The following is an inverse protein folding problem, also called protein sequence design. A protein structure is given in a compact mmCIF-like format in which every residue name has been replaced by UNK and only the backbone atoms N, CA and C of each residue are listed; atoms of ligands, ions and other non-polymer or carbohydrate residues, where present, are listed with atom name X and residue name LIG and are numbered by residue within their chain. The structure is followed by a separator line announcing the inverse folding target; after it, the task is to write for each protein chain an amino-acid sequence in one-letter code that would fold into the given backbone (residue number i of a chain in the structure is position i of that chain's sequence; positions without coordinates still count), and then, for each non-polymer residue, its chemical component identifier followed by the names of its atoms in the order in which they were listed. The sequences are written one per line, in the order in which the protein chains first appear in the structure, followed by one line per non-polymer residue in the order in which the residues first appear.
data_IF_372048327713
#
_entry.id   IF_372048327713
#
_cell.length_a   1.000
_cell.length_b   1.000
_cell.length_c   1.000
_cell.angle_alpha   90.00
_cell.angle_beta   90.00
_cell.angle_gamma   90.00
#
_symmetry.space_group_name_H-M   'P 1'
#
loop_
_entity.id
_entity.type
_entity.pdbx_description
1 polymer ?
#
# COMPACT_ATOMS: atom_id res chain seq x y z
N UNK A 1 2.34 -12.06 -0.69
CA UNK A 1 1.07 -11.80 -1.04
C UNK A 1 0.32 -11.52 0.35
N UNK A 2 0.03 -12.78 0.85
CA UNK A 2 -0.95 -12.57 2.15
C UNK A 2 -0.15 -11.57 3.46
N UNK A 3 1.28 -12.13 3.56
CA UNK A 3 1.54 -10.80 4.87
C UNK A 3 1.92 -9.27 4.10
N UNK A 4 2.07 -9.03 2.99
CA UNK A 4 1.71 -7.53 2.32
C UNK A 4 0.13 -7.36 2.44
N UNK A 5 -0.60 -7.95 2.35
CA UNK A 5 -2.47 -7.70 2.35
C UNK A 5 -2.36 -7.14 3.73
N UNK A 6 -2.05 -8.06 4.74
CA UNK A 6 -2.15 -7.61 6.16
C UNK A 6 -1.70 -7.06 6.37
N UNK A 7 -0.11 -6.18 6.69
CA UNK A 7 0.51 -5.15 6.77
C UNK A 7 -0.52 -4.25 6.65
N UNK A 8 -0.83 -3.89 4.98
CA UNK A 8 -1.48 -2.85 4.81
C UNK A 8 -2.72 -2.39 4.88
N UNK A 9 -3.61 -3.53 5.67
CA UNK A 9 -4.69 -2.96 6.06
C UNK A 9 -4.36 -2.90 7.70
N UNK A 10 -3.22 -3.06 8.43
CA UNK A 10 -3.17 -3.15 10.06
C UNK A 10 -2.54 -1.35 9.92
N UNK A 11 -1.53 -1.11 8.75
CA UNK A 11 -0.79 0.31 8.64
C UNK A 11 -1.84 1.56 7.95
N UNK A 12 -2.67 0.76 7.14
CA UNK A 12 -3.31 2.09 5.63
C UNK A 12 -4.62 1.77 5.93
N UNK A 13 -5.34 0.68 6.61
CA UNK A 13 -6.75 0.78 6.67
C UNK A 13 -7.58 1.60 7.11
N UNK A 14 -7.07 2.20 8.25
CA UNK A 14 -7.73 2.91 9.26
C UNK A 14 -7.33 4.42 9.27
N UNK A 15 -5.95 4.22 8.26
CA UNK A 15 -5.27 5.45 7.83
C UNK A 15 -6.20 7.31 8.15
N UNK A 16 -6.34 7.62 8.35
CA UNK A 16 -7.23 9.45 7.88
C UNK A 16 -8.70 8.56 8.48
N UNK A 17 -9.03 9.51 7.41
CA UNK A 17 -10.32 9.62 7.05
C UNK A 17 -10.34 8.80 5.80
N UNK A 18 -12.29 8.23 5.66
CA UNK A 18 -12.43 7.40 4.43
C UNK A 18 -11.98 7.81 2.99
N UNK A 19 -12.40 9.29 2.80
CA UNK A 19 -11.48 10.22 1.93
C UNK A 19 -10.36 9.94 1.54
N UNK A 20 -9.77 10.21 2.56
CA UNK A 20 -8.07 10.34 2.58
C UNK A 20 -7.70 8.79 1.68
N UNK A 21 -8.32 7.79 2.52
CA UNK A 21 -8.07 6.40 2.08
C UNK A 21 -8.49 6.22 0.59
N UNK A 22 -9.89 6.37 0.17
CA UNK A 22 -10.27 6.37 -0.91
C UNK A 22 -9.69 7.36 -2.15
N UNK A 23 -9.05 8.06 -1.71
CA UNK A 23 -8.05 8.57 -2.57
C UNK A 23 -6.96 8.20 -2.96
N UNK A 24 -5.95 7.87 -1.93
CA UNK A 24 -5.26 6.65 -1.79
C UNK A 24 -4.80 5.63 -2.50
N UNK A 25 -6.21 4.33 -2.57
CA UNK A 25 -6.56 3.62 -3.33
C UNK A 25 -6.35 4.24 -4.79
N UNK A 26 -7.45 5.56 -5.07
CA UNK A 26 -7.27 5.61 -6.30
C UNK A 26 -6.09 6.08 -6.79
N UNK A 27 -4.96 6.74 -6.29
CA UNK A 27 -3.83 7.01 -6.99
C UNK A 27 -3.20 6.02 -6.95
N UNK A 28 -3.17 4.78 -6.16
CA UNK A 28 -2.35 3.42 -6.39
C UNK A 28 -2.83 2.87 -7.67
N UNK A 29 -4.16 2.64 -8.08
CA UNK A 29 -4.77 2.10 -9.03
C UNK A 29 -4.78 2.44 -9.92
N UNK A 30 -4.08 3.83 -10.23
CA UNK A 30 -4.07 4.72 -11.97
C UNK A 30 -2.60 4.58 -11.82
N UNK A 31 -1.71 4.05 -10.86
CA UNK A 31 0.01 4.03 -10.94
C UNK A 31 0.07 2.96 -11.27
N UNK A 32 -0.82 1.48 -10.82
CA UNK A 32 -1.11 0.45 -11.78
C UNK A 32 -1.36 0.12 -12.91
N UNK A 33 -2.83 0.88 -13.40
CA UNK A 33 -2.75 0.52 -14.51
C UNK A 33 -2.05 1.50 -15.88
N UNK A 34 -1.57 2.58 -15.09
CA UNK A 34 -0.03 3.02 -16.04
C UNK A 34 1.27 2.42 -16.00
N UNK A 35 1.21 1.26 -15.21
CA UNK A 35 2.13 -0.03 -14.94
C UNK A 35 3.39 1.19 -14.63
N UNK A 36 3.24 1.83 -14.06
CA UNK A 36 3.95 3.14 -13.27
C UNK A 36 4.71 2.78 -11.76
N UNK A 37 5.79 1.97 -11.39
CA UNK A 37 6.34 1.45 -10.25
C UNK A 37 6.38 2.32 -9.44
N UNK A 38 7.23 3.26 -9.85
CA UNK A 38 8.13 4.10 -9.15
C UNK A 38 7.11 4.85 -8.73
N UNK A 39 5.85 5.61 -9.44
CA UNK A 39 4.83 6.21 -8.86
C UNK A 39 4.17 5.35 -7.61
N UNK A 40 3.67 4.29 -7.86
CA UNK A 40 2.81 3.28 -7.01
C UNK A 40 4.16 3.27 -5.96
N UNK A 41 5.48 3.04 -5.86
CA UNK A 41 6.29 2.93 -4.60
C UNK A 41 6.27 4.08 -3.84
N UNK A 42 6.16 5.93 -4.51
CA UNK A 42 6.43 6.31 -4.23
C UNK A 42 4.97 7.01 -3.34
N UNK A 43 3.90 6.90 -3.88
CA UNK A 43 2.80 7.10 -3.14
C UNK A 43 2.49 6.37 -2.26
N UNK A 44 2.96 4.99 -2.22
CA UNK A 44 2.79 4.19 -0.96
C UNK A 44 3.68 4.40 0.05
N UNK A 45 4.94 4.38 -0.03
CA UNK A 45 5.86 5.04 0.85
C UNK A 45 5.77 6.31 1.72
N UNK A 46 5.22 7.40 0.77
CA UNK A 46 4.58 8.84 1.45
C UNK A 46 3.57 8.47 2.49
N UNK A 47 2.83 7.52 1.91
CA UNK A 47 1.17 6.94 2.98
C UNK A 47 2.12 6.53 4.10
N UNK A 48 2.91 5.28 4.23
CA UNK A 48 3.28 4.83 5.06
C UNK A 48 4.01 5.73 6.38
N UNK A 49 5.35 6.44 5.81
CA UNK A 49 5.72 7.41 6.71
C UNK A 49 5.11 8.53 6.68
N UNK A 50 3.66 8.54 6.58
CA UNK A 50 2.73 9.78 7.01
C UNK A 50 1.97 9.27 8.61
N UNK A 51 1.75 7.62 8.68
CA UNK A 51 1.37 7.16 9.60
C UNK A 51 2.47 6.17 10.44
N UNK A 52 3.55 6.38 10.14
CA UNK A 52 4.69 5.87 10.93
C UNK A 52 4.92 5.72 11.99
N UNK A 53 4.65 7.25 12.44
CA UNK A 53 4.66 7.16 13.91
C UNK A 53 3.71 6.62 15.01
N UNK A 54 2.61 6.31 14.37
CA UNK A 54 1.14 6.12 14.89
C UNK A 54 1.15 4.80 14.91
N UNK A 55 1.50 3.65 14.02
CA UNK A 55 1.51 2.42 13.74
C UNK A 55 3.10 1.61 13.61
N UNK A 56 3.48 0.76 15.09
CA UNK A 56 4.60 -0.09 14.93
C UNK A 56 5.11 -0.68 13.73
N UNK A 57 4.15 -1.16 13.17
CA UNK A 57 4.23 -2.03 12.03
C UNK A 57 4.54 -1.33 10.80
N UNK A 58 4.69 -0.16 10.46
CA UNK A 58 4.89 0.58 9.20
C UNK A 58 6.05 0.38 8.63
N UNK A 59 7.00 0.18 9.83
CA UNK A 59 8.74 -0.44 9.37
C UNK A 59 8.83 -1.67 9.28
N UNK A 60 7.83 -2.25 9.37
CA UNK A 60 7.53 -3.90 8.76
C UNK A 60 7.10 -4.01 7.20
N UNK A 61 5.71 -3.19 6.89
CA UNK A 61 5.74 -3.20 6.05
C UNK A 61 6.46 -2.82 4.82
N UNK A 62 7.55 -1.95 5.06
CA UNK A 62 8.37 -0.77 4.70
C UNK A 62 9.42 -1.90 4.24
N UNK A 63 9.98 -2.95 5.36
CA UNK A 63 10.73 -4.15 4.74
C UNK A 63 10.70 -5.01 4.26
N UNK A 64 9.27 -5.36 4.09
CA UNK A 64 8.65 -6.25 3.65
C UNK A 64 8.20 -5.78 1.94
N UNK A 65 8.52 -4.15 1.45
CA UNK A 65 8.06 -3.62 0.00
C UNK A 65 9.68 -3.90 -0.39
N UNK A 66 10.35 -3.42 0.50
CA UNK A 66 12.12 -3.33 -0.10
C UNK A 66 12.34 -4.63 -0.65
N UNK A 67 12.08 -5.88 0.02
CA UNK A 67 12.53 -7.69 -0.38
C UNK A 67 11.58 -7.34 -2.22
N UNK A 68 10.75 -6.83 -2.19
CA UNK A 68 9.94 -7.38 -3.76
C UNK A 68 9.73 -6.32 -4.85
N UNK A 69 10.36 -4.97 -4.19
CA UNK A 69 10.60 -3.74 -4.95
C UNK A 69 12.14 -3.89 -5.09
N UNK A 70 12.35 -3.64 -6.42
CA UNK A 70 11.61 -3.45 -7.77
C UNK A 70 11.42 -5.23 -8.05
N UNK A 71 9.76 -5.32 -8.72
CA UNK A 71 9.32 -6.10 -9.04
C UNK A 71 9.26 -6.16 -10.79
N UNK A 72 9.46 -7.95 -12.08
CA UNK A 72 8.67 -7.70 -12.98
C UNK A 72 7.65 -7.20 -13.13
N UNK A 73 7.16 -6.81 -14.14
CA UNK A 73 5.61 -5.98 -14.44
C UNK A 73 4.44 -7.42 -13.92
N UNK A 74 4.59 -8.20 -14.61
CA UNK A 74 4.18 -9.57 -13.78
C UNK A 74 3.08 -9.55 -12.47
N UNK A 75 4.64 -9.58 -11.15
CA UNK A 75 4.98 -9.45 -9.91
C UNK A 75 4.15 -7.88 -9.69
N UNK A 76 4.32 -6.99 -10.02
CA UNK A 76 4.49 -5.40 -9.36
C UNK A 76 2.80 -5.44 -9.46
N UNK A 77 1.95 -6.32 -10.51
CA UNK A 77 0.22 -5.91 -10.54
C UNK A 77 0.17 -6.37 -9.29
N UNK A 78 0.41 -8.05 -9.03
CA UNK A 78 -0.02 -8.83 -8.11
C UNK A 78 0.29 -8.06 -6.14
N UNK A 79 1.40 -7.76 -6.63
CA UNK A 79 1.71 -6.97 -5.19
C UNK A 79 0.83 -6.08 -4.78
N UNK A 80 0.89 -4.85 -5.92
CA UNK A 80 0.45 -3.66 -6.20
C UNK A 80 -1.02 -3.96 -5.22
N UNK A 81 -2.18 -4.92 -6.15
CA UNK A 81 -3.39 -5.57 -5.53
C UNK A 81 -3.44 -5.87 -4.37
N UNK A 82 -2.60 -6.57 -3.50
CA UNK A 82 -2.15 -7.51 -2.64
C UNK A 82 -2.51 -5.84 -1.05
N UNK A 83 -1.73 -4.67 -1.75
CA UNK A 83 -1.16 -3.59 -1.09
C UNK A 83 -2.78 -2.94 -0.90
N UNK A 84 -3.16 -2.80 -2.05
CA UNK A 84 -4.63 -2.28 -2.48
C UNK A 84 -5.75 -2.99 -1.65
N UNK A 85 -6.14 -4.23 -2.09
CA UNK A 85 -7.03 -4.94 -1.13
C UNK A 85 -6.71 -4.94 0.15
N UNK A 86 -5.30 -5.03 1.16
CA UNK A 86 -4.99 -4.58 2.19
C UNK A 86 -5.90 -3.32 3.02
N UNK A 87 -5.67 -1.93 2.16
CA UNK A 87 -6.58 -0.99 2.56
C UNK A 87 -7.75 -0.82 2.28
N UNK A 88 -8.11 -1.38 1.66
CA UNK A 88 -10.00 -1.46 1.16
C UNK A 88 -10.49 -2.22 2.31
N UNK A 89 -9.84 -3.10 2.56
CA UNK A 89 -10.13 -4.32 3.77
C UNK A 89 -10.11 -3.69 5.35
N UNK A 90 -9.70 -2.70 5.64
CA UNK A 90 -9.27 -1.87 6.93
C UNK A 90 -10.33 -0.66 6.93
N UNK A 91 -10.72 -0.46 5.55
CA UNK A 91 -12.50 0.69 5.77
C UNK A 91 -13.77 0.50 5.99
N UNK A 92 -13.91 -1.55 5.65
CA UNK A 92 -14.72 -2.17 6.52
C UNK A 92 -15.25 -2.07 7.89
N UNK A 93 -15.59 -1.25 8.69
CA UNK A 93 -15.68 -1.35 10.55
C UNK A 93 -16.97 -0.74 10.69
#
# INVERSE_FOLDING_TARGET
MWKIKSLSREVLGGAGSENYRQKLVFDLLNAVKANDQNRFLWVLLRAINAHSKDNPKARELSSVLMEVFPSSESDFEKVAYSVILGIMAGGES
#
